data_IF_442954542413
#
_entry.id   IF_442954542413
#
_cell.length_a   1.000
_cell.length_b   1.000
_cell.length_c   1.000
_cell.angle_alpha   90.00
_cell.angle_beta   90.00
_cell.angle_gamma   90.00
#
_symmetry.space_group_name_H-M   'P 1'
#
loop_
_entity.id
_entity.type
_entity.pdbx_description
1 polymer ?
#
# COMPACT_ATOMS: atom_id res chain seq x y z
N UNK A 1 17.35 8.24 15.38
CA UNK A 1 16.46 7.41 14.41
C UNK A 1 17.11 7.36 13.15
N UNK A 2 17.38 8.87 12.80
CA UNK A 2 17.41 9.16 10.96
C UNK A 2 19.19 8.54 11.33
N UNK A 3 19.81 8.89 11.76
CA UNK A 3 21.34 7.95 11.91
C UNK A 3 21.26 6.59 11.56
N UNK A 4 20.54 6.35 12.33
CA UNK A 4 20.73 4.37 12.01
C UNK A 4 20.19 4.58 10.52
N UNK A 5 19.01 4.78 9.54
CA UNK A 5 18.75 4.57 8.57
C UNK A 5 19.66 5.10 7.87
N UNK A 6 20.03 6.28 8.00
CA UNK A 6 21.80 6.67 6.96
C UNK A 6 22.77 5.42 7.06
N UNK A 7 23.37 4.51 8.60
CA UNK A 7 24.07 4.07 8.52
C UNK A 7 24.07 2.55 7.55
N UNK A 8 22.39 2.59 7.91
CA UNK A 8 22.22 0.92 7.15
C UNK A 8 22.12 1.33 5.58
N UNK A 9 21.68 2.57 4.89
CA UNK A 9 21.78 2.59 3.88
C UNK A 9 23.37 2.99 3.01
N UNK A 10 24.32 3.09 3.75
CA UNK A 10 25.55 3.22 3.22
C UNK A 10 25.74 4.46 3.51
N UNK A 11 24.83 5.89 4.04
CA UNK A 11 25.13 7.39 3.40
C UNK A 11 25.72 7.60 4.73
N UNK A 12 26.84 8.24 4.58
CA UNK A 12 28.05 9.10 5.69
C UNK A 12 27.50 10.49 6.08
N UNK A 13 26.77 10.64 5.60
CA UNK A 13 26.00 12.24 5.40
C UNK A 13 25.27 12.16 7.31
N UNK A 14 25.57 13.71 7.97
CA UNK A 14 25.07 13.43 9.13
C UNK A 14 23.84 14.38 9.10
N UNK A 15 22.68 13.81 10.45
CA UNK A 15 21.38 13.99 10.39
C UNK A 15 20.37 15.46 10.15
N UNK A 16 21.89 16.28 10.31
CA UNK A 16 21.20 17.76 10.24
C UNK A 16 21.88 18.11 8.61
N UNK A 17 22.06 17.13 7.73
CA UNK A 17 22.55 17.86 6.66
C UNK A 17 21.27 18.26 5.50
N UNK A 18 21.54 18.96 5.04
CA UNK A 18 20.23 19.49 4.28
C UNK A 18 20.10 19.18 3.00
N UNK A 19 21.36 18.63 2.70
CA UNK A 19 21.02 17.94 1.12
C UNK A 19 19.97 16.71 1.20
N UNK A 20 19.88 16.09 2.43
CA UNK A 20 18.87 15.14 2.58
C UNK A 20 17.31 15.39 2.32
N UNK A 21 17.01 17.08 1.89
CA UNK A 21 16.30 17.26 1.26
C UNK A 21 15.69 17.36 0.14
N UNK A 22 17.39 17.45 -0.68
CA UNK A 22 17.11 17.75 -1.93
C UNK A 22 16.19 17.29 -2.66
N UNK A 23 15.36 17.69 -3.92
CA UNK A 23 14.51 17.62 -4.69
C UNK A 23 13.00 16.96 -3.89
N UNK A 24 13.02 16.77 -2.59
CA UNK A 24 11.61 16.88 -1.78
C UNK A 24 10.93 18.18 -1.50
N UNK A 25 10.04 18.19 -2.30
CA UNK A 25 8.67 19.19 -1.62
C UNK A 25 8.04 19.14 -0.62
N UNK A 26 8.36 19.47 0.46
CA UNK A 26 7.45 19.36 2.29
C UNK A 26 6.32 20.70 2.29
N UNK A 27 5.41 20.14 2.88
CA UNK A 27 4.71 21.08 3.84
C UNK A 27 4.66 20.85 5.37
N UNK A 28 3.34 21.21 5.68
CA UNK A 28 3.10 20.36 6.70
C UNK A 28 1.86 19.14 7.16
N UNK A 29 1.58 18.97 5.45
CA UNK A 29 0.35 18.14 4.94
C UNK A 29 1.73 16.54 4.70
N UNK A 30 2.33 17.28 4.40
CA UNK A 30 3.40 16.02 3.53
C UNK A 30 4.62 16.07 2.87
N UNK A 31 5.02 14.77 2.35
CA UNK A 31 6.31 15.95 1.34
C UNK A 31 5.90 14.63 0.08
N UNK A 32 6.28 15.59 -1.29
CA UNK A 32 6.12 14.43 -2.30
C UNK A 32 7.82 14.83 -2.76
N UNK A 33 8.32 13.84 -3.56
CA UNK A 33 9.22 13.15 -4.29
C UNK A 33 9.04 13.03 -5.87
N UNK A 34 10.24 12.90 -6.48
CA UNK A 34 10.12 12.59 -8.23
C UNK A 34 11.38 11.58 -7.69
N UNK A 35 10.82 10.50 -8.57
CA UNK A 35 12.24 9.49 -9.01
C UNK A 35 13.21 9.97 -10.18
N UNK A 36 13.79 9.19 -10.59
CA UNK A 36 14.95 9.52 -11.71
C UNK A 36 14.34 9.36 -13.06
N UNK A 37 13.22 8.21 -12.92
CA UNK A 37 12.50 8.03 -14.25
C UNK A 37 11.19 9.08 -14.03
N UNK A 38 11.10 10.07 -13.34
CA UNK A 38 10.28 10.98 -13.09
C UNK A 38 8.99 11.05 -12.34
N UNK A 39 8.78 9.48 -12.05
CA UNK A 39 7.32 9.24 -11.36
C UNK A 39 7.49 9.85 -9.83
N UNK A 40 6.25 10.15 -9.44
CA UNK A 40 5.80 11.17 -8.58
C UNK A 40 5.36 10.29 -6.68
N UNK A 41 6.49 10.18 -5.69
CA UNK A 41 5.82 9.14 -4.87
C UNK A 41 5.84 10.43 -3.69
N UNK A 42 4.17 10.68 -2.74
CA UNK A 42 3.93 11.15 -1.45
C UNK A 42 4.19 10.75 -0.62
N UNK A 43 4.34 11.07 0.56
CA UNK A 43 4.37 10.64 1.81
C UNK A 43 3.29 11.39 2.76
N UNK A 44 1.85 11.18 2.77
CA UNK A 44 0.93 11.84 3.25
C UNK A 44 1.01 12.14 4.90
N UNK A 45 0.81 12.44 5.19
CA UNK A 45 0.54 12.91 6.74
C UNK A 45 -0.86 13.38 7.67
N UNK A 46 -1.64 13.71 6.43
CA UNK A 46 -2.90 14.42 6.73
C UNK A 46 -3.81 13.77 5.86
N UNK A 47 -4.69 13.40 6.07
CA UNK A 47 -6.16 12.62 5.45
C UNK A 47 -6.17 13.82 4.03
N UNK A 48 -6.12 15.01 4.54
CA UNK A 48 -6.63 15.79 3.08
C UNK A 48 -5.22 15.63 2.05
N UNK A 49 -4.33 15.93 2.24
CA UNK A 49 -3.17 15.28 1.67
C UNK A 49 -3.21 13.53 0.52
N UNK A 50 -3.87 12.95 1.74
CA UNK A 50 -4.17 11.30 1.08
C UNK A 50 -4.93 11.75 0.01
N UNK A 51 -6.17 12.19 -0.07
CA UNK A 51 -7.21 12.73 -1.00
C UNK A 51 -6.83 13.01 -2.18
N UNK A 52 -6.19 14.13 -2.27
CA UNK A 52 -5.17 15.04 -3.34
C UNK A 52 -4.47 14.02 -3.95
N UNK A 53 -3.58 13.62 -3.42
CA UNK A 53 -2.18 12.42 -3.42
C UNK A 53 -2.67 11.46 -4.63
N UNK A 54 -4.14 10.54 -3.77
CA UNK A 54 -4.15 9.67 -4.58
C UNK A 54 -4.82 9.92 -5.67
N UNK A 55 -5.06 11.30 -6.56
CA UNK A 55 -5.11 12.02 -7.47
C UNK A 55 -3.89 11.70 -8.60
N UNK A 56 -3.31 12.59 -7.65
CA UNK A 56 -2.28 12.82 -8.67
C UNK A 56 -0.49 12.43 -8.65
N UNK A 57 -0.64 11.18 -7.53
CA UNK A 57 0.76 10.86 -7.52
C UNK A 57 0.64 9.12 -8.44
N UNK A 58 2.01 8.55 -8.50
CA UNK A 58 1.91 7.59 -8.95
C UNK A 58 2.22 6.54 -7.66
N UNK A 59 2.64 6.94 -6.42
CA UNK A 59 2.73 6.10 -5.17
C UNK A 59 2.77 6.95 -4.13
N UNK A 60 1.56 6.37 -2.77
CA UNK A 60 1.35 7.70 -1.95
C UNK A 60 1.62 6.53 -1.07
N UNK A 61 2.48 7.36 0.04
CA UNK A 61 2.83 6.16 1.36
C UNK A 61 2.30 6.90 2.46
N UNK A 62 1.67 6.06 3.83
CA UNK A 62 1.04 7.13 4.89
C UNK A 62 0.50 6.29 5.78
N UNK A 63 0.87 6.72 7.53
CA UNK A 63 0.90 5.73 8.41
C UNK A 63 -0.53 6.26 8.94
N UNK A 64 -1.00 6.70 8.27
CA UNK A 64 -3.04 6.42 8.46
C UNK A 64 -3.58 5.40 7.62
N UNK A 65 -4.39 4.61 8.25
CA UNK A 65 -5.16 3.47 7.36
C UNK A 65 -6.30 4.58 6.39
N UNK A 66 -6.11 3.70 5.23
CA UNK A 66 -7.09 4.34 4.32
C UNK A 66 -8.60 3.45 4.09
N UNK A 67 -9.43 3.37 3.73
CA UNK A 67 -10.12 2.61 2.84
C UNK A 67 -11.06 2.91 1.44
N UNK A 68 -11.03 4.15 0.96
CA UNK A 68 -11.35 4.62 0.43
C UNK A 68 -10.63 4.46 -0.84
N UNK A 69 -11.33 4.47 -2.18
CA UNK A 69 -10.30 4.20 -3.34
C UNK A 69 -8.98 5.25 -3.21
N UNK A 70 -7.70 4.42 -4.48
CA UNK A 70 -6.85 5.78 -4.87
C UNK A 70 -6.40 5.03 -6.16
N UNK A 71 -6.05 6.24 -6.63
CA UNK A 71 -5.60 6.14 -7.87
C UNK A 71 -3.90 5.54 -8.33
N UNK A 72 -3.62 6.16 -6.91
CA UNK A 72 -2.34 5.50 -6.64
C UNK A 72 -1.75 4.23 -6.50
N UNK A 73 -0.39 3.96 -6.52
CA UNK A 73 -0.67 2.72 -5.88
C UNK A 73 0.19 3.61 -4.35
N UNK A 74 -0.89 2.66 -3.76
CA UNK A 74 -1.15 2.99 -2.61
C UNK A 74 -0.26 2.28 -1.11
N UNK A 75 0.05 2.53 -0.41
CA UNK A 75 1.17 2.04 0.96
C UNK A 75 0.57 2.43 2.32
N UNK A 76 -0.61 2.28 2.78
CA UNK A 76 -0.96 2.83 4.10
C UNK A 76 -0.93 2.08 5.65
N UNK A 77 -1.24 2.71 6.49
CA UNK A 77 -0.60 2.04 7.92
C UNK A 77 -1.50 0.11 7.93
N UNK A 78 -2.32 -0.20 7.45
CA UNK A 78 -2.88 -1.21 7.55
C UNK A 78 -1.88 -2.46 6.32
N UNK A 79 -1.60 -1.87 4.93
CA UNK A 79 -0.30 -2.50 4.22
C UNK A 79 0.69 -2.63 5.25
N UNK A 80 1.19 -1.63 5.46
CA UNK A 80 2.51 -1.67 6.72
C UNK A 80 2.54 -2.75 7.56
N UNK A 81 1.14 -2.70 8.21
CA UNK A 81 1.06 -4.16 9.30
C UNK A 81 1.17 -5.20 9.09
N UNK A 82 0.37 -5.21 7.65
CA UNK A 82 -0.18 -7.22 7.08
C UNK A 82 1.52 -7.59 6.66
N UNK A 83 2.38 -6.51 5.75
CA UNK A 83 3.09 -7.20 4.91
C UNK A 83 4.40 -6.62 5.41
N UNK A 84 4.69 -6.02 6.67
CA UNK A 84 6.18 -5.54 7.16
C UNK A 84 6.93 -4.52 6.40
N UNK A 85 8.06 -5.14 5.87
CA UNK A 85 9.07 -3.84 5.25
C UNK A 85 8.65 -4.19 3.74
N UNK A 86 8.57 -3.13 3.20
CA UNK A 86 8.17 -3.26 1.67
C UNK A 86 9.21 -2.88 0.77
N UNK A 87 9.25 -3.46 -0.30
CA UNK A 87 10.47 -2.77 -1.34
C UNK A 87 9.39 -2.76 -2.41
N UNK A 88 9.50 -1.43 -3.27
CA UNK A 88 8.76 -1.14 -4.46
C UNK A 88 9.96 -0.84 -5.82
N UNK A 89 9.97 -1.69 -6.68
CA UNK A 89 10.56 -1.99 -7.76
C UNK A 89 9.76 -0.76 -9.18
N UNK A 90 10.10 -0.24 -9.79
CA UNK A 90 9.41 0.59 -10.84
C UNK A 90 10.14 -0.40 -12.02
N UNK A 91 9.29 -0.12 -12.41
CA UNK A 91 9.18 -0.93 -14.36
C UNK A 91 7.90 -0.54 -15.20
N UNK A 92 8.42 -0.70 -16.25
CA UNK A 92 7.50 0.03 -17.70
C UNK A 92 6.30 -0.25 -17.00
N UNK A 93 5.25 -1.07 -16.91
CA UNK A 93 4.27 -1.53 -16.36
C UNK A 93 3.53 -1.20 -15.17
N UNK A 94 4.49 -0.97 -14.04
CA UNK A 94 4.01 -0.19 -12.65
C UNK A 94 5.18 -0.46 -11.81
N UNK A 95 4.67 -1.13 -10.37
CA UNK A 95 5.44 -1.82 -9.67
C UNK A 95 5.34 -3.12 -9.33
N UNK A 96 7.03 -3.55 -8.58
CA UNK A 96 6.91 -4.73 -8.08
C UNK A 96 7.12 -4.59 -6.84
N UNK A 97 6.55 -5.61 -5.70
CA UNK A 97 6.53 -5.39 -4.45
C UNK A 97 7.49 -6.94 -4.14
N UNK A 98 8.58 -6.36 -3.23
CA UNK A 98 9.26 -7.29 -1.89
C UNK A 98 8.81 -7.14 -0.78
N UNK A 99 7.83 -8.49 -0.31
CA UNK A 99 7.71 -8.00 0.95
C UNK A 99 8.30 -8.74 1.99
N UNK A 100 8.39 -8.03 3.18
CA UNK A 100 9.18 -8.84 4.38
C UNK A 100 8.12 -10.07 4.77
N UNK A 101 7.31 -10.03 5.46
CA UNK A 101 6.28 -10.67 5.47
C UNK A 101 5.25 -11.38 4.30
N UNK A 102 6.01 -13.13 3.70
CA UNK A 102 5.50 -13.23 2.96
C UNK A 102 4.72 -14.66 3.46
N UNK A 103 3.51 -14.91 2.66
CA UNK A 103 2.88 -16.45 3.01
C UNK A 103 3.80 -18.28 2.85
N UNK A 104 3.73 -18.36 3.79
CA UNK A 104 4.05 -20.05 3.85
C UNK A 104 5.81 -19.99 4.17
N UNK A 105 6.48 -18.23 4.45
CA UNK A 105 7.73 -18.56 5.03
C UNK A 105 7.35 -18.71 6.33
N UNK A 106 8.02 -20.01 7.02
CA UNK A 106 8.68 -19.86 8.13
C UNK A 106 9.86 -19.22 8.56
N UNK A 107 9.91 -18.36 9.83
CA UNK A 107 11.32 -17.55 10.29
C UNK A 107 11.43 -18.34 11.70
N UNK A 108 12.42 -18.78 11.91
CA UNK A 108 12.50 -19.33 13.25
C UNK A 108 12.68 -17.79 14.62
N UNK A 109 13.77 -16.78 13.63
CA UNK A 109 13.73 -15.55 14.50
C UNK A 109 12.94 -14.37 14.47
N UNK A 110 11.53 -14.80 13.64
CA UNK A 110 10.61 -14.09 13.53
C UNK A 110 9.39 -14.47 14.64
N UNK A 111 8.61 -13.26 15.23
CA UNK A 111 7.36 -13.72 15.78
C UNK A 111 6.77 -14.19 15.22
N UNK A 112 5.70 -15.32 14.90
CA UNK A 112 4.93 -15.50 14.33
C UNK A 112 3.77 -14.86 14.59
N UNK A 113 2.96 -13.81 13.86
CA UNK A 113 2.12 -12.81 13.95
C UNK A 113 0.37 -13.87 13.74
N UNK A 114 -0.16 -14.22 14.38
CA UNK A 114 -0.70 -14.93 14.74
C UNK A 114 -2.01 -14.29 13.31
N UNK A 115 -2.43 -14.91 12.65
CA UNK A 115 -3.25 -14.32 11.61
C UNK A 115 -4.89 -14.37 12.29
N UNK A 116 -5.42 -13.19 12.56
CA UNK A 116 -7.34 -13.39 12.47
C UNK A 116 -7.94 -14.74 11.64
N UNK A 117 -8.48 -15.74 12.12
CA UNK A 117 -8.76 -16.44 11.64
C UNK A 117 -9.89 -15.95 11.04
N UNK A 118 -9.59 -16.18 9.40
CA UNK A 118 -11.01 -16.13 8.34
C UNK A 118 -11.99 -16.69 8.78
N UNK A 119 -13.19 -15.56 8.85
CA UNK A 119 -14.36 -16.21 9.16
C UNK A 119 -14.85 -17.18 8.23
N UNK A 120 -15.53 -18.28 8.16
CA UNK A 120 -15.73 -18.95 6.87
C UNK A 120 -17.01 -18.34 6.40
N UNK A 121 -17.03 -17.86 4.89
CA UNK A 121 -18.38 -17.15 4.36
C UNK A 121 -19.78 -17.89 4.84
N UNK A 122 -20.55 -17.41 5.44
CA UNK A 122 -21.26 -17.24 5.93
C UNK A 122 -22.31 -18.20 4.53
N UNK A 123 -23.18 -19.34 4.76
CA UNK A 123 -24.19 -19.67 4.00
C UNK A 123 -24.82 -18.35 2.82
N UNK A 124 -24.39 -18.58 1.70
CA UNK A 124 -24.63 -17.74 0.63
C UNK A 124 -26.37 -18.01 0.71
N UNK A 125 -27.22 -16.94 0.33
CA UNK A 125 -28.55 -17.26 0.60
C UNK A 125 -29.42 -18.18 -0.83
N UNK A 126 -29.59 -18.76 -0.67
CA UNK A 126 -30.03 -19.43 -1.83
C UNK A 126 -31.03 -18.75 -3.01
N UNK A 127 -30.64 -18.45 -3.96
CA UNK A 127 -31.75 -17.57 -5.01
C UNK A 127 -32.94 -18.53 -5.36
N UNK A 128 -33.50 -17.97 -5.19
CA UNK A 128 -35.07 -19.31 -5.24
C UNK A 128 -35.16 -19.09 -6.56
N UNK A 129 -35.67 -20.76 -6.99
CA UNK A 129 -35.85 -21.51 -8.23
C UNK A 129 -36.50 -20.55 -9.12
N UNK A 130 -36.62 -20.09 -10.05
CA UNK A 130 -37.56 -19.89 -10.86
C UNK A 130 -38.08 -20.27 -11.64
N UNK A 131 -39.99 -20.87 -11.42
CA UNK A 131 -40.26 -22.17 -12.27
C UNK A 131 -40.50 -21.71 -13.51
N UNK A 132 -40.53 -22.31 -14.58
CA UNK A 132 -40.24 -22.74 -15.94
C UNK A 132 -42.11 -22.84 -16.22
N UNK A 133 -42.56 -21.71 -16.55
CA UNK A 133 -44.27 -22.12 -16.94
C UNK A 133 -44.20 -23.02 -18.21
N UNK A 134 -44.24 -24.22 -18.40
CA UNK A 134 -44.69 -24.51 -19.62
C UNK A 134 -45.67 -24.22 -20.49
N UNK A 135 -45.82 -23.48 -21.94
CA UNK A 135 -46.24 -23.09 -22.94
C UNK A 135 -46.58 -24.07 -23.30
N UNK A 136 -48.25 -24.31 -23.53
CA UNK A 136 -49.02 -25.34 -23.49
C UNK A 136 -49.10 -24.73 -25.66
N UNK A 137 -49.25 -25.69 -26.75
CA UNK A 137 -49.56 -25.15 -28.25
C UNK A 137 -50.68 -25.18 -28.23
N UNK A 138 -51.12 -24.57 -29.33
CA UNK A 138 -52.26 -24.67 -30.17
C UNK A 138 -51.52 -24.74 -31.32
N UNK A 139 -52.19 -25.63 -31.65
CA UNK A 139 -52.49 -26.18 -33.14
C UNK A 139 -52.15 -25.43 -34.12
#
# INVERSE_FOLDING_TARGET
>A
MLQQWLNADGDNRRPDDNSLRDGAACDTLGCVVRSKEGRSVAFARDRLAIVEDCRRADLVITPIPWNAPCAARLIDRRALSRDGATALVGHKGGWRAHLSEQDGVDRPWSRKRERPASTPPGPSPALPLVAVEEHEPLQ
#
